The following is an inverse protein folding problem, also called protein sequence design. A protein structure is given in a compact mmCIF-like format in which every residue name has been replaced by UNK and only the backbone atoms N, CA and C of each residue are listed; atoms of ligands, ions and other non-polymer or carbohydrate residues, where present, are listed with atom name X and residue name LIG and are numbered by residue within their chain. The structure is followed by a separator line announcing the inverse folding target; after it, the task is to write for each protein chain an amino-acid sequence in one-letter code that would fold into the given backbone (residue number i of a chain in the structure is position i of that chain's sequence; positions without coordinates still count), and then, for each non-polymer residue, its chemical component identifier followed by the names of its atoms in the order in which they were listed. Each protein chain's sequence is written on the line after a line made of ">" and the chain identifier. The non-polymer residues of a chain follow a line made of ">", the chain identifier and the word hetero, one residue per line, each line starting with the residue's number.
data_IF_584020324428
#
_entry.id   IF_584020324428
#
_cell.length_a   1.000
_cell.length_b   1.000
_cell.length_c   1.000
_cell.angle_alpha   90.00
_cell.angle_beta   90.00
_cell.angle_gamma   90.00
#
_symmetry.space_group_name_H-M   'P 1'
#
loop_
_entity.id
_entity.type
_entity.pdbx_description
1 polymer ?
#
# COMPACT_ATOMS: atom_id res chain seq x y z
N UNK A 1 -1.06 10.21 17.17
CA UNK A 1 -2.28 9.96 17.10
C UNK A 1 -2.36 8.51 17.42
N UNK A 2 -2.97 7.48 18.57
CA UNK A 2 -2.72 6.62 18.25
C UNK A 2 -4.12 5.96 16.99
N UNK A 3 -3.13 5.34 15.84
CA UNK A 3 -3.49 4.88 14.88
C UNK A 3 -3.56 3.36 14.99
N UNK A 4 -4.76 2.98 14.37
CA UNK A 4 -5.31 0.99 14.71
C UNK A 4 -5.15 0.66 13.15
N UNK A 5 -4.41 -0.48 13.14
CA UNK A 5 -4.65 -0.67 11.94
C UNK A 5 -5.49 -1.89 11.87
N UNK A 6 -6.48 -2.17 10.85
CA UNK A 6 -7.47 -2.79 11.06
C UNK A 6 -7.26 -3.77 9.36
N UNK A 7 -7.50 -5.14 9.91
CA UNK A 7 -7.43 -6.30 8.61
C UNK A 7 -8.81 -7.22 8.31
N UNK A 8 -9.19 -6.51 7.34
CA UNK A 8 -10.19 -7.11 7.07
C UNK A 8 -10.23 -8.34 5.74
N UNK A 9 -11.26 -9.64 5.48
CA UNK A 9 -11.03 -10.33 4.46
C UNK A 9 -11.46 -9.69 3.11
N UNK A 10 -10.63 -9.63 2.35
CA UNK A 10 -11.11 -8.99 0.76
C UNK A 10 -12.76 -9.78 0.51
N UNK A 11 -13.42 -8.65 -0.16
CA UNK A 11 -14.72 -9.42 -0.46
C UNK A 11 -14.58 -10.23 -1.64
N UNK A 12 -13.45 -11.02 -2.63
CA UNK A 12 -13.29 -11.29 -3.22
C UNK A 12 -12.01 -11.97 -3.40
N UNK A 13 -11.75 -14.00 -2.92
CA UNK A 13 -10.10 -14.29 -2.29
C UNK A 13 -9.85 -13.79 -3.97
N UNK A 14 -10.24 -14.67 -5.03
CA UNK A 14 -9.69 -15.04 -6.27
C UNK A 14 -10.32 -13.61 -7.33
N UNK A 15 -9.61 -13.71 -8.45
CA UNK A 15 -9.87 -12.93 -9.54
C UNK A 15 -11.09 -13.82 -10.24
N UNK A 16 -12.53 -12.53 -10.68
CA UNK A 16 -13.23 -13.61 -11.32
C UNK A 16 -13.07 -13.69 -12.66
N UNK A 17 -13.60 -14.31 -13.70
CA UNK A 17 -13.40 -14.57 -14.91
C UNK A 17 -13.19 -13.75 -15.75
N UNK A 18 -13.66 -12.10 -15.80
CA UNK A 18 -13.31 -11.02 -16.51
C UNK A 18 -12.25 -10.03 -15.89
N UNK A 19 -11.68 -10.39 -14.55
CA UNK A 19 -10.51 -9.48 -14.40
C UNK A 19 -9.46 -10.43 -14.87
N UNK A 20 -9.58 -11.96 -15.06
CA UNK A 20 -8.51 -12.89 -15.06
C UNK A 20 -8.22 -12.37 -16.90
N UNK A 21 -9.19 -12.24 -17.84
CA UNK A 21 -9.36 -12.14 -19.23
C UNK A 21 -8.37 -10.22 -19.51
N UNK A 22 -8.62 -9.67 -18.46
CA UNK A 22 -7.97 -8.15 -18.73
C UNK A 22 -6.50 -8.59 -18.09
N UNK A 23 -6.41 -9.34 -17.35
CA UNK A 23 -4.94 -9.80 -16.62
C UNK A 23 -3.96 -10.43 -17.99
N UNK A 24 -4.61 -11.63 -18.28
CA UNK A 24 -4.21 -12.46 -19.19
C UNK A 24 -3.57 -10.66 -20.90
N UNK A 25 -4.60 -10.00 -21.29
CA UNK A 25 -4.50 -8.95 -22.13
C UNK A 25 -3.36 -7.94 -21.90
N UNK A 26 -3.40 -7.46 -20.69
CA UNK A 26 -2.31 -6.68 -20.40
C UNK A 26 -1.02 -7.03 -20.34
N UNK A 27 -1.04 -8.57 -19.44
CA UNK A 27 0.68 -9.43 -19.56
C UNK A 27 1.31 -9.71 -21.22
N UNK A 28 0.26 -10.21 -22.08
CA UNK A 28 0.44 -9.90 -23.21
C UNK A 28 1.54 -8.92 -23.74
N UNK A 29 0.34 -7.78 -23.89
CA UNK A 29 0.86 -6.20 -24.40
C UNK A 29 2.24 -5.96 -23.36
N UNK A 30 2.05 -6.11 -22.66
CA UNK A 30 3.50 -5.83 -21.78
C UNK A 30 4.79 -6.99 -22.07
N UNK A 31 4.64 -8.15 -22.61
CA UNK A 31 5.45 -9.58 -22.49
C UNK A 31 5.85 -8.86 -24.25
N UNK A 32 5.00 -8.22 -25.04
CA UNK A 32 5.08 -7.34 -26.39
C UNK A 32 6.50 -6.76 -26.79
N UNK A 33 6.03 -6.34 -25.37
CA UNK A 33 7.25 -4.63 -25.08
C UNK A 33 8.66 -4.73 -24.58
N UNK A 34 8.62 -6.12 -24.02
CA UNK A 34 10.42 -6.16 -23.43
C UNK A 34 10.75 -7.43 -23.63
N UNK A 35 10.44 -8.32 -24.99
CA UNK A 35 10.82 -9.47 -25.45
C UNK A 35 11.56 -8.83 -26.29
N UNK A 36 12.78 -8.89 -25.83
CA UNK A 36 14.15 -8.88 -26.97
C UNK A 36 14.59 -10.51 -27.09
N UNK A 37 14.11 -10.68 -28.87
CA UNK A 37 14.45 -11.78 -29.35
C UNK A 37 13.39 -13.00 -28.49
N UNK A 38 12.36 -13.39 -29.05
CA UNK A 38 12.07 -15.06 -29.46
C UNK A 38 11.58 -15.34 -28.50
N UNK A 39 11.76 -15.47 -26.97
CA UNK A 39 10.88 -15.99 -25.69
C UNK A 39 9.48 -15.81 -24.99
N UNK A 40 8.63 -16.52 -25.66
CA UNK A 40 7.37 -16.45 -25.15
C UNK A 40 7.97 -16.98 -23.41
N UNK A 41 7.95 -15.81 -22.45
CA UNK A 41 7.82 -16.57 -21.38
C UNK A 41 6.70 -16.45 -20.76
N UNK A 42 6.44 -17.85 -19.81
CA UNK A 42 4.84 -17.84 -19.30
C UNK A 42 4.05 -16.91 -18.83
N UNK A 43 3.08 -16.57 -18.97
CA UNK A 43 2.37 -15.59 -18.30
C UNK A 43 2.46 -15.39 -17.11
N UNK A 44 2.68 -14.96 -16.52
CA UNK A 44 2.51 -15.38 -14.66
C UNK A 44 1.34 -14.27 -14.19
N UNK A 45 0.23 -14.73 -14.13
CA UNK A 45 -1.09 -14.26 -13.55
C UNK A 45 -0.67 -13.52 -12.48
N UNK A 46 -0.93 -11.83 -11.82
CA UNK A 46 -0.67 -11.43 -10.59
C UNK A 46 -1.35 -12.38 -9.70
N UNK A 47 -0.99 -11.99 -8.58
CA UNK A 47 -1.64 -12.88 -7.05
C UNK A 47 -2.28 -11.60 -7.01
N UNK A 48 -3.84 -12.22 -6.12
CA UNK A 48 -4.76 -11.33 -5.93
C UNK A 48 -4.24 -10.92 -3.83
N UNK A 49 -4.17 -9.93 -3.49
CA UNK A 49 -4.36 -9.66 -1.94
C UNK A 49 -5.61 -10.52 -1.12
N UNK A 50 -5.56 -11.52 -0.23
CA UNK A 50 -6.80 -11.86 -0.01
C UNK A 50 -7.36 -11.11 1.24
N UNK A 51 -6.45 -9.60 1.40
CA UNK A 51 -7.05 -9.02 2.46
C UNK A 51 -7.14 -7.48 2.26
N UNK A 52 -8.45 -6.89 2.93
CA UNK A 52 -8.15 -5.15 2.91
C UNK A 52 -7.46 -4.88 4.40
N UNK A 53 -6.41 -4.03 4.21
CA UNK A 53 -5.70 -3.07 5.38
C UNK A 53 -6.91 -1.71 5.31
N UNK A 54 -7.16 -1.38 6.42
CA UNK A 54 -7.44 0.10 6.73
C UNK A 54 -6.65 0.81 8.43
N UNK A 55 -6.57 1.95 7.82
CA UNK A 55 -6.22 2.66 8.80
C UNK A 55 -6.96 2.94 9.59
N UNK A 56 -7.55 3.24 11.16
CA UNK A 56 -8.43 4.15 11.95
C UNK A 56 -7.75 4.71 12.66
N UNK A 57 -7.87 5.85 12.18
CA UNK A 57 -7.83 7.10 13.53
C UNK A 57 -9.06 8.17 13.80
N UNK A 58 -9.07 9.14 14.93
CA UNK A 58 -9.44 10.01 14.99
C UNK A 58 -9.24 11.74 14.84
N UNK A 59 -9.71 12.38 14.18
CA UNK A 59 -9.55 13.34 13.72
C UNK A 59 -10.56 14.37 14.66
N UNK A 60 -10.11 15.76 14.93
CA UNK A 60 -11.10 16.40 15.05
C UNK A 60 -11.37 17.57 13.74
N UNK A 61 -12.87 17.76 14.28
CA UNK A 61 -13.71 19.11 12.59
C UNK A 61 -13.56 20.03 13.19
N UNK A 62 -13.25 20.71 12.40
CA UNK A 62 -13.55 22.17 12.96
C UNK A 62 -14.54 22.86 13.62
N UNK A 63 -15.36 22.13 14.01
CA UNK A 63 -16.77 22.23 15.19
C UNK A 63 -15.95 21.38 16.61
N UNK A 64 -15.04 21.27 16.24
CA UNK A 64 -14.35 20.67 18.24
C UNK A 64 -14.43 19.03 18.32
N UNK A 65 -15.67 18.79 17.44
CA UNK A 65 -16.16 17.69 17.72
C UNK A 65 -14.73 15.95 17.35
N UNK A 66 -14.60 15.40 17.99
CA UNK A 66 -13.92 14.19 17.84
C UNK A 66 -14.56 13.24 16.76
N UNK A 67 -14.18 12.78 15.70
CA UNK A 67 -14.89 11.83 14.47
C UNK A 67 -13.77 10.40 13.94
N UNK A 68 -13.91 9.60 14.27
CA UNK A 68 -13.50 8.50 13.87
C UNK A 68 -13.57 8.21 12.24
N UNK A 69 -12.24 8.29 12.14
CA UNK A 69 -12.19 8.21 10.33
C UNK A 69 -11.90 6.56 10.03
N UNK A 70 -12.14 5.90 9.41
CA UNK A 70 -11.11 5.07 8.04
C UNK A 70 -10.90 4.99 6.68
N UNK A 71 -9.45 5.15 6.53
CA UNK A 71 -8.81 4.69 4.95
C UNK A 71 -8.82 3.89 4.99
N UNK A 72 -8.57 2.99 3.47
CA UNK A 72 -8.47 2.53 3.20
C UNK A 72 -6.74 2.08 2.54
N UNK A 73 -5.93 1.40 3.06
CA UNK A 73 -4.61 1.01 2.25
C UNK A 73 -4.29 0.84 1.46
N UNK A 74 -4.49 1.45 -0.15
CA UNK A 74 -3.98 0.59 -1.26
C UNK A 74 -2.83 1.03 -2.08
N UNK A 75 -1.82 1.24 -1.16
CA UNK A 75 -0.20 0.89 -1.63
C UNK A 75 0.48 -0.37 -2.04
N UNK A 76 0.85 -0.38 -3.10
CA UNK A 76 1.47 -1.45 -3.60
C UNK A 76 2.47 -2.19 -2.39
N UNK A 77 3.42 -1.39 -1.44
CA UNK A 77 4.02 -1.25 -1.00
C UNK A 77 3.43 -1.83 0.67
N UNK A 78 2.14 -1.85 0.46
CA UNK A 78 1.40 -2.46 1.66
C UNK A 78 1.38 -3.68 1.56
N UNK A 79 0.93 -4.10 -0.14
CA UNK A 79 0.81 -5.85 -0.41
C UNK A 79 1.89 -6.46 -0.61
N UNK A 80 3.06 -5.75 -1.01
CA UNK A 80 4.79 -6.32 -0.93
C UNK A 80 5.13 -6.35 0.59
N UNK A 81 4.65 -5.82 1.57
CA UNK A 81 4.90 -5.75 2.95
C UNK A 81 4.05 -7.19 3.68
N UNK A 82 3.02 -7.14 3.10
CA UNK A 82 2.31 -8.24 3.30
C UNK A 82 2.68 -10.08 2.70
N UNK A 83 2.93 -9.67 1.93
CA UNK A 83 3.55 -10.98 1.19
C UNK A 83 4.88 -11.13 1.70
N UNK A 84 5.58 -10.09 2.10
CA UNK A 84 7.32 -10.54 3.10
C UNK A 84 6.68 -11.21 4.44
N UNK A 85 5.53 -10.60 5.05
CA UNK A 85 5.32 -11.20 6.28
C UNK A 85 4.46 -12.37 6.25
N UNK A 86 4.45 -13.03 5.27
CA UNK A 86 3.42 -14.07 4.79
C UNK A 86 4.80 -15.14 4.92
N UNK A 87 5.36 -14.45 3.44
CA UNK A 87 6.37 -15.69 3.57
C UNK A 87 7.43 -16.10 4.70
N UNK A 88 7.91 -14.88 5.40
CA UNK A 88 8.58 -15.04 6.51
C UNK A 88 8.45 -15.72 7.92
N UNK A 89 7.09 -15.51 7.99
CA UNK A 89 6.48 -16.19 9.64
C UNK A 89 5.09 -16.50 9.72
N UNK A 90 4.57 -16.98 8.28
CA UNK A 90 3.79 -17.94 8.02
C UNK A 90 2.03 -17.73 8.91
N UNK A 91 1.91 -17.87 9.44
CA UNK A 91 0.43 -17.78 10.19
C UNK A 91 0.59 -16.76 11.55
N UNK A 92 1.70 -16.06 11.52
CA UNK A 92 1.60 -15.19 12.49
C UNK A 92 2.37 -13.41 11.53
N UNK A 93 2.24 -13.80 10.88
CA UNK A 93 2.17 -12.90 9.89
C UNK A 93 1.65 -11.23 10.55
N UNK A 94 0.41 -11.44 11.06
CA UNK A 94 -0.41 -10.55 11.42
C UNK A 94 0.21 -9.49 11.94
N UNK A 95 0.49 -10.18 13.41
CA UNK A 95 1.79 -9.53 14.17
C UNK A 95 2.75 -9.06 13.87
N UNK A 96 3.14 -9.42 13.02
CA UNK A 96 4.58 -8.65 12.09
C UNK A 96 4.01 -7.37 11.15
N UNK A 97 3.03 -7.63 10.33
CA UNK A 97 2.49 -7.10 9.81
C UNK A 97 2.26 -5.39 10.47
N UNK A 98 1.32 -5.88 11.67
CA UNK A 98 0.76 -4.66 12.68
C UNK A 98 2.00 -3.90 12.93
N UNK A 99 2.90 -4.55 13.65
CA UNK A 99 4.07 -4.08 14.42
C UNK A 99 4.56 -3.17 13.53
N UNK A 100 5.33 -3.27 12.18
CA UNK A 100 5.80 -2.90 11.32
C UNK A 100 5.01 -1.65 10.77
N UNK A 101 3.68 -1.72 10.83
CA UNK A 101 3.00 -0.49 10.45
C UNK A 101 2.88 0.51 11.45
N UNK A 102 2.27 -0.15 12.74
CA UNK A 102 1.79 1.17 13.67
C UNK A 102 2.76 1.37 14.66
N UNK A 103 4.14 0.47 14.59
CA UNK A 103 5.56 0.75 16.10
C UNK A 103 6.42 1.43 14.32
N UNK A 104 7.18 0.54 13.62
CA UNK A 104 7.93 1.26 12.97
C UNK A 104 7.86 2.41 11.80
N UNK A 105 6.91 2.19 11.40
CA UNK A 105 6.54 3.42 10.68
C UNK A 105 5.98 4.10 10.82
N UNK A 106 5.55 4.61 12.13
CA UNK A 106 4.50 5.49 13.17
C UNK A 106 6.08 6.21 13.18
N UNK A 107 6.85 6.07 14.18
CA UNK A 107 8.09 6.47 14.24
C UNK A 107 8.91 7.29 13.44
N UNK A 108 8.74 7.01 12.56
CA UNK A 108 9.07 7.90 10.83
C UNK A 108 8.74 9.07 10.49
N UNK A 109 7.79 9.78 11.30
CA UNK A 109 6.85 10.85 10.29
C UNK A 109 6.40 10.16 9.66
N UNK A 110 5.89 8.70 9.85
CA UNK A 110 4.27 8.04 8.38
C UNK A 110 3.81 9.65 7.61
N UNK A 111 3.98 10.16 6.85
CA UNK A 111 2.99 10.77 5.86
C UNK A 111 2.00 9.95 4.86
N UNK A 112 0.63 10.34 4.71
CA UNK A 112 -0.04 9.58 4.14
C UNK A 112 -0.59 10.46 3.23
N UNK A 113 0.17 10.05 1.79
CA UNK A 113 -1.25 10.45 0.32
C UNK A 113 -2.24 9.99 0.47
N UNK A 114 -3.35 10.83 0.45
CA UNK A 114 -4.75 10.52 0.23
C UNK A 114 -5.01 11.04 -0.97
N UNK A 115 -6.30 10.03 -1.70
CA UNK A 115 -6.91 10.09 -2.89
C UNK A 115 -8.14 9.86 -2.62
N UNK A 116 -8.85 9.80 -3.73
CA UNK A 116 -10.14 9.43 -4.41
C UNK A 116 -10.27 8.57 -5.35
N UNK A 117 -11.44 8.40 -5.95
CA UNK A 117 -11.70 7.42 -7.07
C UNK A 117 -12.82 8.50 -7.70
N UNK A 118 -12.72 8.41 -8.94
CA UNK A 118 -13.66 9.61 -10.05
C UNK A 118 -15.15 8.47 -9.66
N UNK A 119 -15.21 7.44 -9.98
CA UNK A 119 -16.43 6.66 -9.43
C UNK A 119 -17.16 6.97 -8.14
N UNK A 120 -16.04 6.68 -6.75
CA UNK A 120 -16.30 7.41 -5.38
C UNK A 120 -15.86 8.79 -4.75
N UNK A 121 -16.14 9.56 -5.65
CA UNK A 121 -15.66 11.48 -4.59
C UNK A 121 -15.50 11.61 -3.26
N UNK A 122 -16.84 11.00 -2.74
CA UNK A 122 -16.65 11.06 -1.49
C UNK A 122 -16.51 10.02 -0.36
N UNK A 123 -15.43 8.98 -1.18
CA UNK A 123 -14.64 8.52 -0.24
C UNK A 123 -13.41 8.65 -0.53
N UNK A 124 -12.22 8.50 0.77
CA UNK A 124 -10.80 9.02 0.82
C UNK A 124 -10.81 8.02 1.33
N UNK A 125 -9.04 7.56 0.38
CA UNK A 125 -8.27 6.27 0.56
C UNK A 125 -6.59 6.79 0.68
N UNK A 126 -5.97 5.58 1.38
CA UNK A 126 -4.37 6.31 1.16
C UNK A 126 -3.93 5.49 -0.16
N UNK A 127 -3.54 6.55 -0.62
CA UNK A 127 -2.75 5.78 -3.01
C UNK A 127 -1.15 5.57 -2.05
N UNK A 128 -0.71 6.31 -1.03
CA UNK A 128 0.83 6.09 -0.37
C UNK A 128 0.96 6.59 0.93
N UNK A 129 2.05 5.53 1.34
CA UNK A 129 2.51 5.41 2.75
C UNK A 129 4.06 6.11 2.48
N UNK A 130 4.41 7.50 3.01
CA UNK A 130 5.47 8.25 2.47
C UNK A 130 6.17 8.32 3.90
N UNK A 131 7.72 8.25 4.06
CA UNK A 131 8.62 8.54 5.15
C UNK A 131 9.64 9.40 4.10
N UNK A 132 9.52 10.28 4.75
CA UNK A 132 10.62 11.57 4.84
C UNK A 132 12.10 10.79 5.01
N UNK A 133 12.98 11.02 4.80
CA UNK A 133 14.56 11.00 4.55
C UNK A 133 14.84 11.51 5.80
N UNK A 134 15.33 10.48 6.73
CA UNK A 134 16.21 11.10 8.03
C UNK A 134 16.75 12.38 7.93
N UNK A 135 15.95 13.54 8.38
CA UNK A 135 17.03 14.99 8.84
C UNK A 135 18.46 14.82 9.02
N UNK A 136 19.21 14.43 8.54
CA UNK A 136 20.58 14.27 9.24
C UNK A 136 21.09 14.88 10.70
N UNK A 137 20.66 15.16 11.06
CA UNK A 137 20.77 16.15 12.29
C UNK A 137 22.46 16.69 12.32
N UNK A 138 22.92 17.52 11.40
CA UNK A 138 24.16 17.84 11.46
C UNK A 138 24.77 17.37 10.12
N UNK A 139 24.55 17.88 8.78
CA UNK A 139 25.73 18.16 8.06
C UNK A 139 24.93 19.49 7.34
N UNK A 140 25.17 20.58 7.90
CA UNK A 140 25.16 22.36 6.68
C UNK A 140 26.19 22.02 5.87
N UNK A 141 26.16 22.39 4.45
CA UNK A 141 26.83 22.45 3.07
C UNK A 141 27.95 21.45 2.42
N UNK A 142 26.99 21.52 1.38
CA UNK A 142 27.72 21.18 0.11
C UNK A 142 26.98 21.87 -0.90
N UNK A 143 27.65 22.85 -0.94
CA UNK A 143 27.07 23.69 -2.21
C UNK A 143 28.03 25.56 -2.23
N UNK A 144 29.18 25.35 -1.51
CA UNK A 144 30.19 26.66 -2.16
C UNK A 144 30.50 26.24 -3.55
N UNK A 145 29.72 26.55 -4.71
CA UNK A 145 30.01 26.49 -6.02
C UNK A 145 30.54 28.14 -6.15
N UNK A 146 31.76 28.33 -5.46
CA UNK A 146 32.99 29.54 -5.85
C UNK A 146 34.11 28.87 -5.14
#
# INVERSE_FOLDING_TARGET
>A
MPVKLEIMKASQEHWSEKELSNLRQVEQADNSLFSDEGGNLPIKILEKIPYDFYYSMKVKTEDGLEKQVKLKLIDWEVCALYRKCVRDYGSNWTDKFKNRIESEMNSKNLHLLLGNQHRFHNQWMAVSLIYPPKTSTGEAVQGSLF
#
